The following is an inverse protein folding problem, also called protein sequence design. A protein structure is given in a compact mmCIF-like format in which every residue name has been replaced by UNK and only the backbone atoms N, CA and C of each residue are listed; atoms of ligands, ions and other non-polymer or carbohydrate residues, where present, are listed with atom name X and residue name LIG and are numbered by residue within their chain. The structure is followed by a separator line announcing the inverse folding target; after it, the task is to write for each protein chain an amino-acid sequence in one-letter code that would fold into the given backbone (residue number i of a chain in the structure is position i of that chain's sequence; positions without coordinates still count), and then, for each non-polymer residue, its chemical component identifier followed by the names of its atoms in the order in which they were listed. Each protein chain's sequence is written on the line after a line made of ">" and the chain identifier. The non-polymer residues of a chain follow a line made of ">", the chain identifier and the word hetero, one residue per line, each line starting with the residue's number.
data_IF_324482585832
#
_entry.id   IF_324482585832
#
_cell.length_a   1.000
_cell.length_b   1.000
_cell.length_c   1.000
_cell.angle_alpha   90.00
_cell.angle_beta   90.00
_cell.angle_gamma   90.00
#
_symmetry.space_group_name_H-M   'P 1'
#
loop_
_entity.id
_entity.type
_entity.pdbx_description
1 polymer ?
#
# COMPACT_ATOMS: atom_id res chain seq x y z
N UNK A 1 -11.91 -26.13 -14.02
CA UNK A 1 -12.40 -25.12 -14.68
C UNK A 1 -13.31 -24.04 -14.42
N UNK A 2 -14.06 -24.62 -12.95
CA UNK A 2 -15.37 -23.57 -12.43
C UNK A 2 -14.65 -22.83 -11.74
N UNK A 3 -13.33 -22.77 -11.71
CA UNK A 3 -12.36 -21.66 -10.51
C UNK A 3 -12.53 -20.49 -11.06
N UNK A 4 -11.81 -20.43 -12.53
CA UNK A 4 -11.81 -19.21 -12.77
C UNK A 4 -12.79 -18.48 -13.91
N UNK A 5 -13.89 -19.13 -13.51
CA UNK A 5 -15.17 -18.63 -13.97
C UNK A 5 -15.59 -17.47 -13.50
N UNK A 6 -15.34 -17.74 -11.55
CA UNK A 6 -15.45 -17.16 -10.39
C UNK A 6 -15.05 -16.00 -10.35
N UNK A 7 -13.73 -15.96 -11.02
CA UNK A 7 -12.28 -14.63 -10.92
C UNK A 7 -12.74 -13.59 -11.81
N UNK A 8 -13.25 -14.28 -12.87
CA UNK A 8 -13.42 -13.61 -14.57
C UNK A 8 -15.14 -13.20 -13.96
N UNK A 9 -15.82 -13.07 -13.27
CA UNK A 9 -17.41 -12.93 -13.17
C UNK A 9 -16.91 -11.34 -12.44
N UNK A 10 -18.08 -10.35 -13.57
CA UNK A 10 -18.12 -9.17 -13.60
C UNK A 10 -19.05 -8.61 -12.54
N UNK A 11 -18.62 -7.55 -11.35
CA UNK A 11 -19.22 -6.76 -10.30
C UNK A 11 -19.55 -5.66 -11.15
N UNK A 12 -20.83 -5.10 -11.46
CA UNK A 12 -21.34 -3.63 -11.73
C UNK A 12 -21.55 -3.28 -10.71
N UNK A 13 -20.53 -2.35 -10.26
CA UNK A 13 -20.40 -1.50 -9.07
C UNK A 13 -19.76 0.24 -9.13
N UNK A 14 -19.84 1.24 -9.07
CA UNK A 14 -19.34 2.24 -9.19
C UNK A 14 -17.84 2.07 -8.83
N UNK A 15 -16.61 3.06 -9.13
CA UNK A 15 -15.61 3.32 -7.98
C UNK A 15 -15.82 4.36 -6.56
N UNK A 16 -16.92 4.99 -6.81
CA UNK A 16 -17.33 5.77 -6.24
C UNK A 16 -17.57 5.01 -4.66
N UNK A 17 -19.11 4.15 -5.04
CA UNK A 17 -19.37 2.79 -4.05
C UNK A 17 -18.36 1.76 -3.05
N UNK A 18 -17.24 1.48 -4.31
CA UNK A 18 -16.34 0.65 -3.74
C UNK A 18 -14.87 1.43 -2.51
N UNK A 19 -14.80 2.42 -3.67
CA UNK A 19 -13.26 2.57 -3.43
C UNK A 19 -13.48 4.08 -2.75
N UNK A 20 -14.28 5.07 -2.91
CA UNK A 20 -14.49 6.30 -2.08
C UNK A 20 -16.28 7.02 -1.98
N UNK A 21 -16.66 5.97 -0.74
CA UNK A 21 -18.03 6.69 -1.36
C UNK A 21 -18.17 7.62 -0.40
N UNK A 22 -17.43 8.39 0.27
CA UNK A 22 -17.35 9.63 0.70
C UNK A 22 -17.27 10.87 0.30
N UNK A 23 -17.02 10.82 -0.86
CA UNK A 23 -16.50 12.02 -2.04
C UNK A 23 -17.09 11.77 -3.26
N UNK A 24 -17.81 12.26 -4.09
CA UNK A 24 -17.79 11.96 -5.49
C UNK A 24 -16.77 12.00 -6.60
N UNK A 25 -15.38 12.70 -6.36
CA UNK A 25 -14.56 13.14 -7.40
C UNK A 25 -13.15 12.58 -6.83
N UNK A 26 -13.03 11.39 -7.87
CA UNK A 26 -11.81 10.43 -7.95
C UNK A 26 -10.39 11.03 -6.99
N UNK A 27 -10.22 12.34 -7.92
CA UNK A 27 -9.22 13.16 -7.68
C UNK A 27 -8.96 13.34 -6.35
N UNK A 28 -10.14 13.75 -5.64
CA UNK A 28 -10.46 14.77 -4.63
C UNK A 28 -9.92 13.44 -3.06
N UNK A 29 -10.71 12.33 -3.77
CA UNK A 29 -10.72 11.09 -3.07
C UNK A 29 -9.41 10.47 -2.25
N UNK A 30 -8.58 10.61 -3.72
CA UNK A 30 -7.00 9.84 -3.94
C UNK A 30 -6.26 11.40 -3.31
N UNK A 31 -5.99 12.22 -3.43
CA UNK A 31 -5.66 13.67 -2.71
C UNK A 31 -5.65 13.27 -1.00
N UNK A 32 -6.94 13.04 -0.62
CA UNK A 32 -7.47 13.17 0.55
C UNK A 32 -6.72 12.17 1.44
N UNK A 33 -6.89 10.65 0.44
CA UNK A 33 -6.22 9.30 0.95
C UNK A 33 -4.23 9.67 0.76
N UNK A 34 -3.76 10.65 0.34
CA UNK A 34 -2.58 10.93 0.25
C UNK A 34 -2.35 11.69 1.63
N UNK A 35 -2.72 13.00 1.45
CA UNK A 35 -3.02 13.46 3.06
C UNK A 35 -2.58 12.95 4.73
N UNK A 36 -3.83 12.22 4.59
CA UNK A 36 -3.92 11.25 5.45
C UNK A 36 -2.77 10.16 5.74
N UNK A 37 -2.41 9.79 4.54
CA UNK A 37 -1.57 8.42 4.78
C UNK A 37 -0.10 9.05 5.00
N UNK A 38 0.38 10.86 4.27
CA UNK A 38 1.67 11.14 4.64
C UNK A 38 1.39 11.44 6.50
N UNK A 39 0.98 12.11 6.65
CA UNK A 39 0.48 11.99 8.41
C UNK A 39 0.21 10.69 8.96
N UNK A 40 -0.32 9.59 8.72
CA UNK A 40 -0.02 8.37 9.52
C UNK A 40 1.74 7.87 9.46
N UNK A 41 1.93 7.44 7.59
CA UNK A 41 3.30 7.46 8.03
C UNK A 41 4.30 8.11 8.57
N UNK A 42 4.18 9.30 8.44
CA UNK A 42 5.19 10.13 9.07
C UNK A 42 5.59 9.99 10.35
N UNK A 43 4.45 9.83 11.32
CA UNK A 43 3.94 9.64 12.70
C UNK A 43 4.34 8.01 13.03
N UNK A 44 4.53 6.61 12.05
CA UNK A 44 5.05 5.83 12.27
C UNK A 44 6.30 5.48 11.98
N UNK A 45 6.93 6.15 10.84
CA UNK A 45 8.68 6.38 10.58
C UNK A 45 9.32 6.81 11.65
N UNK A 46 8.93 8.55 11.89
CA UNK A 46 9.87 9.14 12.98
C UNK A 46 9.34 8.10 14.24
N UNK A 47 8.64 7.66 15.08
CA UNK A 47 8.43 6.51 16.21
C UNK A 47 9.89 5.68 15.93
N UNK A 48 9.69 5.18 14.53
CA UNK A 48 10.27 3.55 14.47
C UNK A 48 11.91 4.16 14.43
N UNK A 49 12.06 5.12 13.91
CA UNK A 49 13.51 5.91 13.60
C UNK A 49 14.45 6.37 15.05
N UNK A 50 13.01 6.98 15.79
CA UNK A 50 13.57 7.69 16.73
C UNK A 50 13.68 6.30 17.62
N UNK A 51 13.14 5.50 17.94
CA UNK A 51 13.03 4.30 18.96
C UNK A 51 14.88 3.37 18.76
N UNK A 52 15.14 3.65 17.30
CA UNK A 52 16.36 2.67 16.58
C UNK A 52 17.17 4.02 17.34
N UNK A 53 17.29 4.98 17.22
CA UNK A 53 18.44 5.98 17.46
C UNK A 53 18.45 5.72 19.04
N UNK A 54 17.60 5.50 19.95
CA UNK A 54 17.44 5.65 21.16
C UNK A 54 18.48 4.05 21.37
N UNK A 55 17.55 3.08 21.12
CA UNK A 55 18.36 1.79 21.36
C UNK A 55 19.66 1.63 20.69
N UNK A 56 20.19 2.81 20.26
CA UNK A 56 22.04 2.78 20.13
C UNK A 56 22.81 3.45 21.28
N UNK A 57 21.79 3.62 22.16
CA UNK A 57 22.56 4.31 23.45
C UNK A 57 23.70 5.22 23.09
N UNK A 58 24.42 6.01 22.10
CA UNK A 58 24.61 7.16 21.66
C UNK A 58 24.56 8.32 21.02
N UNK A 59 25.56 9.38 21.37
CA UNK A 59 25.11 10.59 20.56
C UNK A 59 25.15 10.25 19.27
N UNK A 60 24.18 10.68 18.27
CA UNK A 60 23.62 10.50 16.81
C UNK A 60 24.87 11.65 16.47
N UNK A 61 25.64 11.51 15.40
CA UNK A 61 26.56 12.13 14.27
C UNK A 61 25.43 12.90 13.63
N UNK A 62 25.76 14.38 13.49
CA UNK A 62 24.89 15.16 11.98
C UNK A 62 25.11 14.36 10.60
N UNK A 63 25.86 13.67 10.23
CA UNK A 63 25.60 12.62 9.44
C UNK A 63 24.51 11.87 9.36
N UNK A 64 24.93 11.02 10.59
CA UNK A 64 23.62 9.75 11.06
C UNK A 64 22.10 10.61 11.03
N UNK A 65 21.99 11.83 11.14
CA UNK A 65 20.64 12.66 11.63
C UNK A 65 20.11 12.71 10.73
N UNK A 66 21.10 13.36 9.64
CA UNK A 66 20.84 13.52 8.29
C UNK A 66 20.36 12.29 7.15
N UNK A 67 21.09 11.17 7.29
CA UNK A 67 20.74 9.95 6.83
C UNK A 67 18.78 9.35 7.77
N UNK A 68 18.92 9.54 8.61
CA UNK A 68 17.73 9.41 9.46
C UNK A 68 16.27 10.33 8.68
N UNK A 69 16.54 11.42 8.34
CA UNK A 69 15.50 12.11 8.38
C UNK A 69 15.24 11.79 6.94
N UNK A 70 16.58 11.57 5.82
CA UNK A 70 15.95 11.09 4.73
C UNK A 70 15.63 9.88 4.64
N UNK A 71 15.65 9.05 5.63
CA UNK A 71 14.83 7.88 6.10
C UNK A 71 13.71 8.13 5.85
N UNK A 72 13.29 8.61 6.90
CA UNK A 72 11.41 8.85 7.56
C UNK A 72 10.90 9.65 6.41
N UNK A 73 11.92 10.91 5.37
CA UNK A 73 11.04 10.98 4.14
C UNK A 73 10.65 10.28 3.02
N UNK A 74 11.42 9.64 2.91
CA UNK A 74 11.70 8.76 1.94
C UNK A 74 10.56 7.30 2.06
N UNK A 75 10.92 6.59 3.67
CA UNK A 75 9.87 5.82 4.04
C UNK A 75 8.32 6.03 3.83
N UNK A 76 8.07 7.32 4.16
CA UNK A 76 6.73 8.14 4.21
C UNK A 76 6.70 8.65 2.91
N UNK A 77 6.90 8.64 1.92
CA UNK A 77 6.86 8.81 0.84
C UNK A 77 6.35 7.39 -0.17
N UNK A 78 7.31 6.36 0.56
CA UNK A 78 7.14 5.12 -0.29
C UNK A 78 5.78 4.52 0.22
N UNK A 79 5.20 4.64 1.31
CA UNK A 79 3.96 4.51 2.21
C UNK A 79 2.85 4.96 1.81
N UNK A 80 2.83 6.47 1.63
CA UNK A 80 2.19 7.59 1.22
C UNK A 80 1.91 7.65 -0.35
N UNK A 81 2.87 6.59 -1.53
CA UNK A 81 2.89 6.85 -2.73
C UNK A 81 1.76 5.47 -3.16
N UNK A 82 2.37 4.11 -1.54
CA UNK A 82 1.74 3.04 -2.14
C UNK A 82 -0.09 3.18 -1.83
N UNK A 83 -0.43 3.51 -0.92
CA UNK A 83 -2.18 4.41 -0.50
C UNK A 83 -2.27 4.96 -1.71
N UNK A 84 -1.76 6.42 -1.91
CA UNK A 84 -2.31 7.40 -2.69
C UNK A 84 -2.47 6.34 -4.33
N UNK A 85 -1.65 5.36 -5.17
CA UNK A 85 -1.30 4.39 -5.91
C UNK A 85 -2.53 3.81 -6.38
N UNK A 86 -3.36 3.09 -4.61
CA UNK A 86 -3.68 1.91 -4.41
C UNK A 86 -5.12 2.55 -5.12
N UNK A 87 -5.43 3.54 -4.55
CA UNK A 87 -6.76 4.38 -4.86
C UNK A 87 -7.13 4.48 -5.94
N UNK A 88 -6.10 5.63 -6.78
CA UNK A 88 -5.77 6.45 -8.37
C UNK A 88 -6.29 4.89 -9.15
N UNK A 89 -5.68 3.75 -8.91
CA UNK A 89 -5.16 3.17 -9.92
C UNK A 89 -6.41 1.98 -10.23
N UNK A 90 -7.29 2.22 -8.74
CA UNK A 90 -8.39 1.83 -8.66
C UNK A 90 -9.58 2.30 -9.76
N UNK A 91 -9.52 3.33 -9.14
CA UNK A 91 -10.19 4.43 -10.25
C UNK A 91 -10.37 4.48 -11.55
N UNK A 92 -8.92 4.11 -11.77
CA UNK A 92 -7.96 4.40 -13.65
C UNK A 92 -9.17 3.16 -14.28
N UNK A 93 -8.60 2.32 -13.44
CA UNK A 93 -9.29 0.96 -14.14
C UNK A 93 -10.27 0.61 -13.90
N UNK A 94 -11.44 1.43 -13.55
CA UNK A 94 -12.64 1.27 -13.71
C UNK A 94 -13.16 2.17 -14.73
N UNK A 95 -12.45 3.36 -14.68
CA UNK A 95 -12.52 3.75 -16.40
C UNK A 95 -12.35 3.31 -17.67
N UNK A 96 -11.31 2.80 -17.15
CA UNK A 96 -10.99 1.97 -18.60
C UNK A 96 -11.79 0.75 -19.12
N UNK A 97 -11.97 0.09 -18.02
CA UNK A 97 -12.44 -1.50 -18.05
C UNK A 97 -14.15 -1.70 -17.89
N UNK A 98 -14.40 -0.24 -17.32
CA UNK A 98 -16.00 -0.19 -17.42
C UNK A 98 -16.29 -0.97 -16.65
N UNK A 99 -15.89 -2.22 -15.59
CA UNK A 99 -16.73 -3.23 -14.51
C UNK A 99 -15.62 -3.43 -13.96
N UNK A 100 -15.95 -3.95 -12.71
CA UNK A 100 -14.52 -4.52 -11.56
C UNK A 100 -15.01 -6.22 -11.88
N UNK A 101 -13.71 -6.80 -11.57
CA UNK A 101 -13.38 -8.63 -12.11
C UNK A 101 -13.05 -8.28 -10.57
N UNK A 102 -12.34 -9.71 -9.83
CA UNK A 102 -11.46 -9.73 -8.98
C UNK A 102 -9.93 -9.63 -9.26
N UNK A 103 -10.06 -9.24 -10.35
CA UNK A 103 -8.06 -8.98 -10.99
C UNK A 103 -8.25 -7.72 -10.86
N UNK A 104 -9.43 -6.80 -11.43
CA UNK A 104 -9.35 -5.47 -11.57
C UNK A 104 -9.73 -4.30 -10.65
N UNK A 105 -10.77 -5.31 -9.29
CA UNK A 105 -10.79 -4.81 -7.89
C UNK A 105 -9.69 -4.49 -7.04
N UNK A 106 -8.71 -5.48 -7.46
CA UNK A 106 -7.95 -5.70 -6.00
C UNK A 106 -5.84 -6.36 -6.99
N UNK A 107 -5.89 -7.22 -7.82
CA UNK A 107 -4.51 -8.11 -7.56
C UNK A 107 -3.81 -6.65 -8.83
N UNK A 108 -4.57 -6.64 -9.99
CA UNK A 108 -3.71 -5.25 -10.61
C UNK A 108 -3.63 -4.36 -10.06
N UNK A 109 -4.63 -3.59 -9.25
CA UNK A 109 -4.00 -2.14 -9.04
C UNK A 109 -3.39 -2.13 -8.05
N UNK A 110 -3.43 -3.24 -7.07
CA UNK A 110 -2.37 -3.49 -6.14
C UNK A 110 -0.73 -3.71 -6.81
N UNK A 111 -1.02 -4.60 -8.01
CA UNK A 111 0.16 -4.83 -8.82
C UNK A 111 1.17 -3.62 -9.44
N UNK A 112 0.23 -2.63 -9.68
CA UNK A 112 1.03 -1.82 -10.58
C UNK A 112 1.35 -0.53 -9.56
N UNK A 113 0.92 -0.77 -8.47
CA UNK A 113 1.09 0.57 -7.18
C UNK A 113 1.94 -0.16 -6.65
N UNK A 114 2.16 -1.55 -6.39
CA UNK A 114 3.24 -1.90 -5.52
C UNK A 114 4.83 -1.84 -6.94
N UNK A 115 4.88 -1.60 -7.97
CA UNK A 115 5.70 -1.37 -9.00
C UNK A 115 5.97 -0.36 -8.56
N UNK A 116 5.52 0.91 -8.76
CA UNK A 116 5.36 2.60 -9.13
C UNK A 116 6.18 2.39 -6.91
N UNK A 117 5.59 2.20 -6.09
CA UNK A 117 6.31 2.23 -4.96
C UNK A 117 7.53 1.70 -4.60
N UNK A 118 7.94 0.74 -4.75
CA UNK A 118 9.31 0.02 -4.84
C UNK A 118 10.42 0.94 -5.19
N UNK A 119 9.81 1.39 -6.65
CA UNK A 119 11.16 2.42 -7.27
C UNK A 119 11.76 2.79 -5.83
N UNK A 120 10.48 3.84 -5.43
CA UNK A 120 11.19 5.03 -4.52
C UNK A 120 11.66 4.61 -3.02
N UNK A 121 11.59 3.23 -2.39
CA UNK A 121 11.84 2.35 -1.44
C UNK A 121 13.43 2.15 -1.92
N UNK A 122 14.62 2.14 -0.88
CA UNK A 122 15.64 1.90 -1.10
C UNK A 122 15.99 -0.05 -1.18
N UNK A 123 16.98 -0.02 -2.51
CA UNK A 123 17.19 -1.04 -2.32
C UNK A 123 17.71 -1.94 -1.13
N UNK A 124 18.30 -1.77 -0.09
CA UNK A 124 18.70 -2.13 0.78
C UNK A 124 17.21 -3.08 1.71
N UNK A 125 16.34 -2.46 1.76
CA UNK A 125 15.60 -2.69 2.26
C UNK A 125 13.80 -3.65 1.77
N UNK A 126 14.18 -3.76 0.46
CA UNK A 126 13.21 -4.23 -0.49
C UNK A 126 12.65 -5.52 -0.36
N UNK A 127 14.53 -6.26 -0.03
CA UNK A 127 14.09 -7.62 0.30
C UNK A 127 13.51 -8.01 1.60
N UNK A 128 14.14 -7.48 3.07
CA UNK A 128 13.53 -7.54 3.68
C UNK A 128 11.80 -7.16 3.92
N UNK A 129 11.46 -6.50 2.94
CA UNK A 129 10.09 -6.12 2.82
C UNK A 129 9.11 -7.33 2.22
N UNK A 130 9.71 -7.72 1.20
CA UNK A 130 9.09 -8.73 0.30
C UNK A 130 9.12 -9.89 1.33
N UNK A 131 9.96 -10.48 2.14
CA UNK A 131 10.20 -11.57 2.75
C UNK A 131 8.77 -11.19 4.08
N UNK A 132 8.54 -10.19 4.84
CA UNK A 132 7.49 -9.63 5.67
C UNK A 132 6.27 -9.53 5.05
N UNK A 133 6.17 -8.73 3.71
CA UNK A 133 4.61 -8.54 3.18
C UNK A 133 4.32 -10.35 2.54
N UNK A 134 5.07 -10.97 2.12
CA UNK A 134 4.88 -13.13 1.90
C UNK A 134 4.25 -13.67 3.28
N UNK A 135 5.12 -13.33 4.22
CA UNK A 135 4.55 -14.01 5.96
C UNK A 135 3.43 -13.87 6.04
N UNK A 136 2.95 -11.97 5.96
CA UNK A 136 1.88 -11.44 6.11
C UNK A 136 1.13 -12.72 4.99
N UNK A 137 1.16 -12.14 4.03
CA UNK A 137 -0.30 -12.95 2.88
C UNK A 137 -0.05 -14.32 3.05
N UNK A 138 0.80 -15.29 3.37
CA UNK A 138 0.46 -16.59 3.57
C UNK A 138 0.21 -16.97 4.67
N UNK A 139 -0.17 -15.98 6.28
CA UNK A 139 -0.95 -15.86 7.14
C UNK A 139 -1.76 -15.52 6.76
N UNK A 140 -2.27 -14.45 5.89
CA UNK A 140 -3.70 -14.04 5.75
C UNK A 140 -4.55 -15.57 4.73
N UNK A 141 -3.80 -15.98 3.80
CA UNK A 141 -4.39 -17.07 3.59
C UNK A 141 -4.89 -17.85 4.29
N UNK A 142 -3.89 -18.46 4.86
CA UNK A 142 -4.38 -19.71 6.02
C UNK A 142 -5.54 -19.56 6.46
N UNK A 143 -5.48 -18.19 7.46
CA UNK A 143 -6.60 -17.84 7.97
C UNK A 143 -8.16 -17.52 7.10
N UNK A 144 -7.85 -17.48 6.07
CA UNK A 144 -8.90 -17.40 4.97
C UNK A 144 -8.98 -18.95 4.85
N UNK A 145 -8.51 -20.15 4.64
CA UNK A 145 -8.32 -21.60 4.54
C UNK A 145 -9.27 -21.80 5.86
N UNK A 146 -8.85 -21.66 7.07
CA UNK A 146 -9.26 -21.79 8.38
C UNK A 146 -10.67 -21.75 8.57
N UNK A 147 -10.70 -20.40 8.19
CA UNK A 147 -12.14 -19.80 8.10
C UNK A 147 -13.19 -20.59 7.07
N UNK A 148 -13.15 -21.06 6.20
CA UNK A 148 -13.67 -21.63 5.15
C UNK A 148 -13.86 -23.42 5.20
N UNK A 149 -13.20 -23.57 6.44
CA UNK A 149 -13.30 -25.45 7.14
C UNK A 149 -12.09 -25.94 6.29
N UNK A 150 -10.89 -25.37 5.56
CA UNK A 150 -10.72 -26.08 4.30
C UNK A 150 -9.17 -26.57 4.95
#
# INVERSE_FOLDING_TARGET
>A
MAVASKILKTIDTSCHEYMHPWVSSCSDASAGVLIHSIQASFRIYVTTYMLTLLMKGRKPTKKELKRTLLGIIQSTAFLSCHAFGFSSFVCLLRRLIGKFNVLSVAFLPCFLTCLVAILIERPSRRGLLSLYVTNVASETFYNMMVNRGI
#
